data_IF_548973180611
#
_entry.id   IF_548973180611
#
_cell.length_a   1.000
_cell.length_b   1.000
_cell.length_c   1.000
_cell.angle_alpha   90.00
_cell.angle_beta   90.00
_cell.angle_gamma   90.00
#
_symmetry.space_group_name_H-M   'P 1'
#
loop_
_entity.id
_entity.type
_entity.pdbx_description
1 polymer ?
#
# COMPACT_ATOMS: atom_id res chain seq x y z
N UNK A 1 -3.10 -34.83 -4.37
CA UNK A 1 -2.73 -34.72 -5.42
C UNK A 1 -1.82 -33.07 -5.25
N UNK A 2 -0.58 -32.67 -5.99
CA UNK A 2 0.19 -32.35 -6.33
C UNK A 2 -0.71 -31.10 -7.08
N UNK A 3 -0.17 -30.13 -7.43
CA UNK A 3 -1.61 -29.30 -8.28
C UNK A 3 -0.66 -29.47 -9.95
N UNK A 4 -1.71 -30.03 -11.18
CA UNK A 4 -0.95 -30.17 -12.19
C UNK A 4 -1.13 -28.54 -13.29
N UNK A 5 -0.52 -27.52 -12.21
CA UNK A 5 -0.06 -26.63 -13.06
C UNK A 5 0.98 -25.42 -12.62
N UNK A 6 1.83 -24.72 -13.29
CA UNK A 6 3.37 -24.52 -12.94
C UNK A 6 2.87 -22.70 -12.11
N UNK A 7 2.43 -22.49 -12.95
CA UNK A 7 1.66 -20.61 -12.39
C UNK A 7 1.23 -21.16 -10.81
N UNK A 8 1.62 -20.39 -10.17
CA UNK A 8 1.34 -20.07 -8.52
C UNK A 8 -0.07 -19.32 -8.47
N UNK A 9 -0.94 -19.41 -7.76
CA UNK A 9 -2.02 -18.38 -7.01
C UNK A 9 -1.71 -17.99 -6.07
N UNK A 10 -1.81 -16.50 -5.69
CA UNK A 10 -1.97 -15.90 -4.57
C UNK A 10 -3.40 -15.37 -4.53
N UNK A 11 -3.72 -15.60 -3.29
CA UNK A 11 -5.21 -15.42 -3.34
C UNK A 11 -5.35 -14.63 -1.55
N UNK A 12 -5.57 -13.24 -1.49
CA UNK A 12 -5.70 -11.97 -0.64
C UNK A 12 -7.13 -12.58 0.52
N UNK A 13 -7.01 -12.87 1.64
CA UNK A 13 -7.80 -13.02 2.93
C UNK A 13 -8.51 -11.73 3.38
N UNK A 14 -9.88 -11.71 3.32
CA UNK A 14 -10.67 -10.66 3.81
C UNK A 14 -11.75 -10.95 4.63
N UNK A 15 -12.56 -10.46 4.84
CA UNK A 15 -13.88 -10.64 6.02
C UNK A 15 -15.12 -11.45 5.19
N UNK A 16 -15.13 -11.20 4.35
CA UNK A 16 -15.70 -12.38 2.61
C UNK A 16 -15.22 -13.76 2.54
N UNK A 17 -13.95 -13.69 3.27
CA UNK A 17 -12.86 -15.21 3.02
C UNK A 17 -12.08 -15.31 4.58
N UNK A 18 -12.90 -14.79 5.60
CA UNK A 18 -12.00 -15.58 6.76
C UNK A 18 -12.09 -16.43 7.82
N UNK A 19 -13.87 -17.70 7.08
CA UNK A 19 -13.87 -18.89 8.08
C UNK A 19 -13.38 -20.01 7.10
N UNK A 20 -13.09 -20.85 8.54
CA UNK A 20 -12.15 -22.32 7.84
C UNK A 20 -12.78 -23.11 6.70
N UNK A 21 -13.72 -23.01 6.43
CA UNK A 21 -14.70 -23.62 5.27
C UNK A 21 -14.44 -22.40 4.12
N UNK A 22 -14.28 -20.83 3.98
CA UNK A 22 -13.73 -20.50 2.76
C UNK A 22 -12.66 -20.26 2.42
N UNK A 23 -11.75 -20.72 3.23
CA UNK A 23 -10.97 -20.51 3.46
C UNK A 23 -10.07 -21.99 2.62
N UNK A 24 -10.34 -23.22 3.67
CA UNK A 24 -10.51 -24.57 3.07
C UNK A 24 -11.02 -24.45 1.05
N UNK A 25 -12.12 -23.90 0.92
CA UNK A 25 -13.18 -23.94 -0.31
C UNK A 25 -11.53 -23.24 -1.43
N UNK A 26 -11.35 -21.92 -1.28
CA UNK A 26 -10.11 -21.21 -1.68
C UNK A 26 -8.95 -22.01 -1.73
N UNK A 27 -8.13 -22.92 -0.75
CA UNK A 27 -7.19 -23.32 -1.04
C UNK A 27 -7.68 -24.70 -1.87
N UNK A 28 -8.26 -25.33 -2.02
CA UNK A 28 -8.76 -27.02 -2.74
C UNK A 28 -8.93 -26.37 -4.34
N UNK A 29 -9.74 -25.08 -4.40
CA UNK A 29 -9.54 -24.43 -5.22
C UNK A 29 -8.14 -24.05 -6.32
N UNK A 30 -7.68 -24.18 -5.46
CA UNK A 30 -6.20 -24.02 -6.02
C UNK A 30 -5.25 -23.09 -5.20
N UNK A 31 -5.72 -22.39 -4.76
CA UNK A 31 -4.45 -20.87 -4.08
C UNK A 31 -3.34 -21.52 -2.99
N UNK A 32 -2.16 -21.16 -3.77
CA UNK A 32 -0.86 -21.43 -3.45
C UNK A 32 -0.16 -20.74 -1.77
N UNK A 33 -0.45 -19.40 -2.17
CA UNK A 33 0.06 -18.35 -1.10
C UNK A 33 -1.14 -17.85 -0.91
N UNK A 34 -1.25 -17.35 0.21
CA UNK A 34 -2.60 -16.39 1.39
C UNK A 34 -1.60 -15.25 1.03
N UNK A 35 -2.30 -13.96 0.89
CA UNK A 35 -1.59 -12.44 1.45
C UNK A 35 -2.68 -11.72 2.48
N UNK A 36 -2.37 -11.66 3.18
CA UNK A 36 -2.93 -11.33 4.26
C UNK A 36 -2.56 -9.79 4.30
N UNK A 37 -3.62 -9.30 4.32
CA UNK A 37 -3.13 -7.59 3.50
C UNK A 37 -3.55 -6.62 4.80
N UNK A 38 -2.28 -6.40 5.81
CA UNK A 38 -1.69 -5.27 6.85
C UNK A 38 -2.64 -3.77 7.12
N UNK A 39 -3.17 -3.81 5.55
CA UNK A 39 -3.72 -2.21 5.41
C UNK A 39 -5.22 -2.58 6.38
N UNK A 40 -5.52 -3.79 6.36
CA UNK A 40 -7.01 -4.23 6.94
C UNK A 40 -7.01 -5.13 8.03
N UNK A 41 -7.99 -5.41 8.85
CA UNK A 41 -8.11 -6.43 9.99
C UNK A 41 -6.79 -6.24 11.14
N UNK A 42 -7.01 -6.51 12.35
CA UNK A 42 -6.46 -6.33 13.24
C UNK A 42 -5.41 -7.58 13.02
N UNK A 43 -3.73 -7.52 13.90
CA UNK A 43 -3.43 -8.47 14.65
C UNK A 43 -3.85 -10.12 14.57
N UNK A 44 -5.30 -10.09 15.73
CA UNK A 44 -5.47 -10.98 15.95
C UNK A 44 -6.56 -11.48 15.11
N UNK A 45 -7.43 -10.50 14.14
CA UNK A 45 -7.64 -11.11 13.15
C UNK A 45 -6.94 -12.30 11.97
N UNK A 46 -5.39 -11.89 11.79
CA UNK A 46 -4.64 -12.40 11.00
C UNK A 46 -3.74 -13.71 11.62
N UNK A 47 -4.03 -13.53 12.77
CA UNK A 47 -3.22 -14.80 13.82
C UNK A 47 -4.06 -15.46 13.53
N UNK A 48 -5.49 -15.38 13.43
CA UNK A 48 -6.59 -16.22 13.18
C UNK A 48 -6.55 -17.32 11.65
N UNK A 49 -6.92 -15.94 10.82
CA UNK A 49 -6.03 -16.44 9.52
C UNK A 49 -5.13 -17.58 9.60
N UNK A 50 -3.79 -16.84 9.56
CA UNK A 50 -2.87 -17.89 10.04
C UNK A 50 -2.77 -19.37 10.84
N UNK A 51 -3.52 -19.48 11.91
CA UNK A 51 -3.80 -20.30 12.42
C UNK A 51 -4.58 -21.63 11.47
N UNK A 52 -5.68 -20.61 10.33
CA UNK A 52 -6.74 -21.85 9.62
C UNK A 52 -5.88 -22.26 8.75
N UNK A 53 -4.82 -21.59 8.41
CA UNK A 53 -4.23 -21.94 7.04
C UNK A 53 -3.04 -23.04 7.06
N UNK A 54 -2.46 -22.60 8.74
CA UNK A 54 -1.56 -24.07 9.29
C UNK A 54 -2.17 -25.09 9.47
N UNK A 55 -3.40 -25.34 10.37
CA UNK A 55 -4.41 -26.01 10.29
C UNK A 55 -5.12 -27.29 9.06
N UNK A 56 -4.89 -26.22 7.90
CA UNK A 56 -5.47 -26.95 6.72
C UNK A 56 -4.23 -27.70 6.20
N UNK A 57 -2.94 -26.94 5.84
CA UNK A 57 -1.13 -27.33 5.41
C UNK A 57 -1.58 -28.48 6.08
N UNK A 58 -1.64 -29.12 7.64
CA UNK A 58 -0.90 -30.44 8.82
C UNK A 58 -2.68 -31.01 8.10
N UNK A 59 -3.83 -31.04 7.48
CA UNK A 59 -4.71 -32.06 7.34
C UNK A 59 -4.49 -32.49 5.94
N UNK A 60 -3.87 -31.69 5.08
CA UNK A 60 -4.09 -32.07 3.66
C UNK A 60 -2.38 -32.41 3.54
N UNK A 61 -1.31 -31.72 4.03
CA UNK A 61 -0.05 -32.46 3.89
C UNK A 61 0.58 -31.81 2.66
N UNK A 62 0.13 -30.64 2.54
CA UNK A 62 0.21 -29.87 1.50
C UNK A 62 0.85 -28.36 1.57
N UNK A 63 1.85 -28.04 1.21
CA UNK A 63 2.30 -26.74 1.58
C UNK A 63 1.42 -25.51 1.44
N UNK A 64 1.46 -24.18 2.27
CA UNK A 64 0.71 -23.36 2.27
C UNK A 64 1.56 -22.15 2.31
N UNK A 65 2.05 -21.33 1.41
CA UNK A 65 2.69 -19.62 1.44
C UNK A 65 1.67 -18.98 2.79
N UNK A 66 2.50 -18.35 3.63
CA UNK A 66 1.47 -16.94 4.10
C UNK A 66 2.61 -15.66 3.61
N UNK A 67 1.79 -14.81 2.82
CA UNK A 67 2.68 -13.58 2.60
C UNK A 67 1.66 -12.15 3.56
N UNK A 68 2.75 -11.84 4.25
CA UNK A 68 1.79 -10.88 5.41
C UNK A 68 2.25 -9.71 4.08
N UNK A 69 1.34 -8.74 3.97
CA UNK A 69 1.51 -7.31 2.59
C UNK A 69 1.20 -6.21 3.49
N UNK A 70 3.00 -5.95 4.03
CA UNK A 70 2.40 -4.22 5.18
C UNK A 70 2.29 -3.28 4.26
N UNK A 71 1.21 -2.45 5.13
CA UNK A 71 0.98 -1.26 4.69
C UNK A 71 1.44 0.04 3.57
N UNK A 72 3.22 0.18 4.46
CA UNK A 72 3.67 1.39 4.14
C UNK A 72 2.86 2.63 3.87
N UNK A 73 3.91 3.80 3.71
CA UNK A 73 3.19 5.37 3.87
C UNK A 73 2.34 5.20 3.10
N UNK A 74 1.35 5.14 3.50
CA UNK A 74 -0.42 5.27 2.68
C UNK A 74 -0.56 6.87 2.69
N UNK A 75 -0.13 7.83 1.67
CA UNK A 75 -0.74 8.81 1.51
C UNK A 75 -2.09 9.27 0.92
N UNK A 76 -2.64 9.96 1.88
CA UNK A 76 -4.53 10.24 1.96
C UNK A 76 -4.59 11.61 2.11
N UNK A 77 -5.71 11.99 0.81
CA UNK A 77 -6.89 13.37 1.75
C UNK A 77 -6.98 12.74 2.96
N UNK A 78 -7.45 14.22 2.71
CA UNK A 78 -8.15 14.39 4.33
C UNK A 78 -9.95 14.29 3.97
N UNK A 79 -11.14 14.68 4.34
CA UNK A 79 -12.17 14.80 3.78
C UNK A 79 -12.94 16.38 3.45
N UNK A 80 -14.11 16.10 2.69
CA UNK A 80 -14.56 16.88 1.82
C UNK A 80 -15.75 17.15 2.43
N UNK A 81 -16.28 18.69 3.10
CA UNK A 81 -17.27 19.26 4.35
C UNK A 81 -18.58 18.48 3.29
N UNK A 82 -18.85 18.85 2.38
CA UNK A 82 -20.44 17.80 1.63
C UNK A 82 -20.34 17.03 0.40
N UNK A 83 -19.23 16.11 1.14
CA UNK A 83 -19.07 14.61 0.59
C UNK A 83 -18.04 14.67 -1.10
N UNK A 84 -18.18 13.91 -1.20
CA UNK A 84 -17.33 13.85 -2.79
C UNK A 84 -17.33 15.27 -3.82
N UNK A 85 -16.71 16.12 -4.35
CA UNK A 85 -16.34 16.98 -4.99
C UNK A 85 -16.25 16.87 -6.76
N UNK A 86 -16.83 17.73 -7.50
CA UNK A 86 -16.85 17.69 -8.76
C UNK A 86 -15.38 18.62 -9.45
N UNK A 87 -14.59 18.00 -10.35
CA UNK A 87 -13.23 18.54 -10.72
C UNK A 87 -13.78 19.36 -12.18
N UNK A 88 -13.30 20.33 -12.71
CA UNK A 88 -13.26 20.48 -14.03
C UNK A 88 -12.05 20.23 -14.43
N UNK A 89 -11.11 20.21 -15.37
CA UNK A 89 -9.86 20.12 -16.52
C UNK A 89 -9.59 22.08 -16.30
N UNK A 90 -8.53 22.29 -16.14
CA UNK A 90 -7.72 23.61 -15.87
C UNK A 90 -8.49 24.08 -14.58
N UNK A 91 -9.38 23.66 -13.76
CA UNK A 91 -9.51 24.43 -12.20
C UNK A 91 -8.97 24.37 -11.76
N UNK A 92 -8.25 25.28 -10.89
CA UNK A 92 -7.51 25.05 -9.98
C UNK A 92 -7.85 24.39 -8.08
N UNK A 93 -6.97 24.09 -7.88
CA UNK A 93 -6.99 23.61 -6.88
C UNK A 93 -6.33 23.48 -5.33
N UNK A 94 -6.18 24.17 -4.17
CA UNK A 94 -5.16 23.81 -3.31
C UNK A 94 -5.00 22.68 -2.34
N UNK A 95 -3.74 22.10 -2.30
CA UNK A 95 -3.45 20.80 -0.97
C UNK A 95 -2.81 21.72 -0.52
N UNK A 96 -3.18 21.23 1.18
CA UNK A 96 -2.05 21.85 2.05
C UNK A 96 -2.63 20.96 3.43
N UNK A 97 -1.95 21.29 4.17
CA UNK A 97 -2.22 20.53 5.70
C UNK A 97 -3.25 21.09 6.63
N UNK A 98 -3.75 21.75 6.47
CA UNK A 98 -5.03 22.38 7.15
C UNK A 98 -5.99 20.87 7.58
N UNK A 99 -6.59 20.69 8.61
CA UNK A 99 -7.01 19.26 8.79
C UNK A 99 -8.70 19.87 8.56
N UNK A 100 -8.82 21.01 8.89
CA UNK A 100 -10.21 21.42 8.22
C UNK A 100 -11.07 20.76 6.94
N UNK A 101 -12.32 20.36 6.89
CA UNK A 101 -12.36 19.52 6.00
C UNK A 101 -12.82 20.63 4.37
N UNK A 102 -12.32 19.94 3.40
CA UNK A 102 -12.13 20.77 2.12
C UNK A 102 -13.58 20.90 1.19
N UNK A 103 -13.27 21.81 0.06
CA UNK A 103 -14.34 22.24 -1.15
C UNK A 103 -13.71 22.29 -2.18
N UNK A 104 -14.46 22.35 -2.61
CA UNK A 104 -14.42 22.51 -4.30
C UNK A 104 -12.58 23.00 -4.81
N UNK A 105 -12.30 23.97 -4.14
CA UNK A 105 -11.21 24.74 -4.26
C UNK A 105 -10.32 24.30 -3.23
N UNK A 106 -10.37 23.38 -2.45
CA UNK A 106 -9.26 22.96 -1.99
C UNK A 106 -9.18 21.77 -0.81
N UNK A 107 -8.51 20.45 -0.72
CA UNK A 107 -8.08 19.57 -0.40
C UNK A 107 -6.91 18.92 0.51
N UNK A 108 -7.82 18.64 1.52
CA UNK A 108 -6.82 18.35 2.59
C UNK A 108 -5.85 17.27 2.58
N UNK A 109 -4.06 17.19 2.99
CA UNK A 109 -3.37 16.73 3.13
C UNK A 109 -2.82 15.96 4.33
N UNK A 110 -2.86 15.11 5.46
CA UNK A 110 -2.44 14.82 6.46
C UNK A 110 -1.26 14.53 6.28
N UNK A 111 -0.74 15.18 5.31
CA UNK A 111 1.18 14.63 5.01
C UNK A 111 2.14 15.42 4.83
N UNK A 112 1.97 16.23 5.96
CA UNK A 112 3.49 17.48 5.54
C UNK A 112 4.30 17.17 4.58
N UNK A 113 5.10 15.90 5.14
CA UNK A 113 6.37 15.58 4.37
C UNK A 113 6.20 15.07 3.01
N UNK A 114 4.85 15.15 2.35
CA UNK A 114 4.84 15.43 0.72
C UNK A 114 5.48 16.69 0.13
N UNK A 115 4.63 18.07 1.23
CA UNK A 115 4.96 19.34 0.28
C UNK A 115 6.64 19.81 0.43
N UNK A 116 7.32 18.50 1.35
CA UNK A 116 8.97 19.26 1.59
C UNK A 116 9.66 18.34 0.62
N UNK A 117 8.89 17.60 -0.34
CA UNK A 117 9.35 16.89 -1.78
C UNK A 117 8.75 17.24 -3.49
N UNK A 118 7.86 18.19 -3.02
CA UNK A 118 6.84 18.59 -4.43
C UNK A 118 8.17 20.02 -5.05
N UNK A 119 7.50 20.06 -6.43
CA UNK A 119 7.80 21.20 -6.88
C UNK A 119 7.51 21.52 -7.51
N UNK A 120 7.63 23.06 -8.19
CA UNK A 120 6.66 23.35 -9.61
C UNK A 120 6.97 22.71 -10.36
N UNK A 121 5.90 22.19 -11.33
CA UNK A 121 5.63 21.17 -12.29
C UNK A 121 5.43 19.58 -11.87
N UNK A 122 5.57 19.43 -11.03
CA UNK A 122 5.31 18.00 -10.35
C UNK A 122 3.84 17.40 -10.85
N UNK A 123 3.79 16.09 -10.99
CA UNK A 123 2.69 15.75 -11.03
C UNK A 123 2.02 15.03 -9.60
N UNK A 124 0.68 15.47 -9.48
CA UNK A 124 0.01 14.62 -8.28
C UNK A 124 -0.88 13.60 -9.40
N UNK A 125 -0.68 12.14 -8.61
CA UNK A 125 -1.94 11.43 -8.96
C UNK A 125 -3.06 11.05 -7.91
N UNK A 126 -4.13 11.39 -8.01
CA UNK A 126 -5.54 11.01 -6.83
C UNK A 126 -6.22 10.06 -7.33
N UNK A 127 -6.33 9.32 -6.33
CA UNK A 127 -7.83 8.34 -6.50
C UNK A 127 -7.03 7.29 -7.43
N UNK A 128 -5.74 6.25 -7.34
CA UNK A 128 -5.33 5.69 -8.32
C UNK A 128 -5.31 6.17 -9.99
N UNK A 129 -4.70 7.56 -10.17
CA UNK A 129 -4.73 8.22 -10.82
C UNK A 129 -5.57 8.86 -12.14
N UNK A 130 -6.80 8.57 -11.04
CA UNK A 130 -8.38 9.02 -11.97
C UNK A 130 -8.50 10.11 -12.11
N UNK A 131 -7.69 11.00 -10.82
CA UNK A 131 -7.32 12.63 -11.02
C UNK A 131 -5.83 12.53 -11.24
N UNK A 132 -5.27 13.98 -12.01
CA UNK A 132 -4.31 14.14 -12.20
C UNK A 132 -4.34 15.61 -12.43
N UNK A 133 -3.29 15.95 -10.92
CA UNK A 133 -2.96 17.48 -10.72
C UNK A 133 -1.43 17.79 -11.25
N UNK A 134 -1.43 19.06 -11.95
CA UNK A 134 0.11 19.49 -11.73
C UNK A 134 0.47 20.82 -10.66
N UNK A 135 1.43 20.75 -10.23
CA UNK A 135 1.88 21.49 -8.92
C UNK A 135 2.50 22.93 -9.96
N UNK A 136 1.12 24.45 -9.64
CA UNK A 136 1.72 25.66 -10.12
C UNK A 136 2.65 26.53 -9.50
N UNK A 137 2.22 26.14 -7.81
CA UNK A 137 3.65 26.56 -6.60
C UNK A 137 2.94 25.53 -5.87
N UNK A 138 4.41 25.87 -4.79
CA UNK A 138 4.17 25.01 -3.40
C UNK A 138 5.30 25.58 -2.59
N UNK A 139 4.68 25.69 -1.28
CA UNK A 139 5.01 25.94 0.27
C UNK A 139 5.66 24.86 0.80
N UNK A 140 6.03 25.17 1.94
CA UNK A 140 6.48 24.33 2.87
C UNK A 140 4.91 23.45 3.70
N UNK A 141 3.59 23.83 3.61
CA UNK A 141 2.54 23.52 3.98
C UNK A 141 1.29 23.01 2.55
N UNK A 142 2.07 23.60 1.97
CA UNK A 142 0.66 23.62 0.41
C UNK A 142 1.13 23.25 -0.84
N UNK A 143 0.43 23.12 -1.84
CA UNK A 143 0.51 22.87 -3.16
C UNK A 143 -0.56 23.44 -3.91
N UNK A 144 -0.43 24.59 -4.69
CA UNK A 144 -0.94 25.35 -5.54
C UNK A 144 -1.37 24.36 -6.64
N UNK A 145 -2.52 23.91 -7.66
CA UNK A 145 -2.54 22.74 -8.18
C UNK A 145 -3.30 22.91 -9.74
N UNK A 146 -3.24 22.90 -10.83
CA UNK A 146 -4.43 22.72 -12.07
C UNK A 146 -4.75 21.18 -12.04
N UNK A 147 -5.88 21.42 -12.49
CA UNK A 147 -6.40 20.14 -12.62
C UNK A 147 -6.00 19.61 -14.15
N UNK A 148 -5.75 18.61 -13.70
CA UNK A 148 -5.26 18.12 -15.55
C UNK A 148 -6.01 16.92 -16.33
N UNK A 149 -6.43 16.12 -15.96
CA UNK A 149 -7.71 15.20 -15.69
C UNK A 149 -8.84 14.86 -14.57
N UNK A 150 -9.96 13.85 -14.45
CA UNK A 150 -10.30 13.50 -13.74
C UNK A 150 -11.95 14.60 -13.42
N UNK A 151 -13.03 14.37 -12.90
CA UNK A 151 -14.25 14.58 -12.54
C UNK A 151 -14.87 14.53 -11.14
N UNK A 152 -14.43 13.76 -10.24
CA UNK A 152 -14.92 13.80 -9.19
C UNK A 152 -13.61 12.97 -8.33
N UNK A 153 -13.43 13.82 -7.30
CA UNK A 153 -12.36 13.50 -5.56
C UNK A 153 -13.86 13.32 -4.76
N UNK A 154 -13.43 12.24 -3.55
CA UNK A 154 -14.06 12.27 -2.63
C UNK A 154 -12.83 11.85 -1.23
N UNK A 155 -13.38 11.59 -0.02
CA UNK A 155 -12.61 11.05 0.99
C UNK A 155 -11.46 10.55 0.90
N UNK A 156 -10.67 10.72 1.71
CA UNK A 156 -9.57 9.63 1.74
C UNK A 156 -8.73 8.89 0.82
N UNK A 157 -8.98 9.88 -0.39
CA UNK A 157 -8.62 9.25 -1.60
C UNK A 157 -6.87 9.55 -1.41
N UNK A 158 -6.26 8.21 -2.40
CA UNK A 158 -5.08 7.83 -2.08
C UNK A 158 -4.24 9.35 -2.82
N UNK A 159 -3.45 9.57 -2.36
CA UNK A 159 -1.89 10.83 -3.18
C UNK A 159 -1.20 9.87 -3.65
N UNK A 160 -0.31 10.25 -4.84
CA UNK A 160 1.01 9.76 -5.30
C UNK A 160 1.47 10.81 -6.01
N UNK A 161 2.77 11.43 -5.60
CA UNK A 161 3.62 12.17 -6.15
C UNK A 161 4.79 11.05 -7.03
N UNK A 162 4.46 11.27 -8.18
CA UNK A 162 5.89 9.81 -9.45
C UNK A 162 6.66 10.20 -9.20
N UNK A 163 6.98 12.18 -9.48
CA UNK A 163 7.97 13.33 -9.66
C UNK A 163 8.76 13.38 -8.68
N UNK A 164 8.95 12.39 -7.43
CA UNK A 164 9.36 13.18 -6.15
C UNK A 164 9.60 11.53 -5.20
N UNK A 165 11.07 11.18 -4.69
CA UNK A 165 11.36 11.03 -3.78
C UNK A 165 10.46 11.16 -2.79
N UNK A 166 10.05 10.54 -1.73
CA UNK A 166 9.41 11.36 -0.82
C UNK A 166 10.29 10.92 0.38
N UNK A 167 10.57 11.82 1.47
CA UNK A 167 11.38 11.18 2.42
C UNK A 167 10.92 10.91 3.55
N UNK A 168 10.49 9.91 3.31
CA UNK A 168 9.68 8.85 4.73
C UNK A 168 9.82 7.48 4.35
N UNK A 169 10.13 6.64 5.33
CA UNK A 169 10.82 5.33 5.70
C UNK A 169 9.26 4.92 5.28
N UNK A 170 9.55 3.83 4.46
CA UNK A 170 8.46 3.07 3.65
C UNK A 170 8.25 1.76 5.03
N UNK A 171 8.53 1.72 6.12
CA UNK A 171 8.14 1.54 7.19
C UNK A 171 7.88 2.37 7.99
N UNK A 172 6.33 2.36 8.07
CA UNK A 172 5.76 3.06 9.00
C UNK A 172 6.36 2.45 10.73
N UNK A 173 5.88 3.07 11.81
CA UNK A 173 5.73 2.74 13.02
C UNK A 173 4.78 1.21 12.91
N UNK A 174 3.51 1.42 12.84
CA UNK A 174 2.75 0.40 12.12
C UNK A 174 3.27 -0.56 11.59
N UNK A 175 3.83 -0.73 10.77
CA UNK A 175 4.37 -1.75 9.45
C UNK A 175 5.79 -2.45 10.32
N UNK A 176 6.07 -1.65 11.26
CA UNK A 176 7.26 -2.38 12.18
C UNK A 176 7.12 -3.49 13.15
N UNK A 177 5.53 -2.76 13.91
CA UNK A 177 4.48 -3.53 14.68
C UNK A 177 4.32 -4.70 13.94
N UNK A 178 3.72 -4.58 12.47
CA UNK A 178 2.80 -5.88 12.07
C UNK A 178 4.04 -6.90 11.16
N UNK A 179 5.14 -6.30 11.02
CA UNK A 179 6.58 -7.13 11.07
C UNK A 179 6.87 -7.83 11.90
N UNK A 180 7.24 -7.22 12.99
CA UNK A 180 7.66 -8.08 13.72
C UNK A 180 6.61 -9.71 14.29
N UNK A 181 4.99 -9.10 14.28
CA UNK A 181 3.90 -9.68 14.72
C UNK A 181 3.91 -11.15 13.64
N UNK A 182 3.86 -10.75 12.19
CA UNK A 182 3.73 -11.64 10.61
C UNK A 182 4.87 -12.68 11.11
N UNK A 183 6.04 -12.18 11.55
CA UNK A 183 7.05 -13.08 11.21
C UNK A 183 6.93 -13.93 12.62
N UNK A 184 6.90 -13.62 13.94
CA UNK A 184 6.54 -14.66 14.95
C UNK A 184 4.93 -15.50 14.84
N UNK A 185 4.64 -15.47 14.00
CA UNK A 185 3.27 -15.73 13.65
C UNK A 185 3.68 -17.04 12.14
N UNK A 186 5.14 -16.67 12.17
CA UNK A 186 5.71 -17.52 11.17
C UNK A 186 4.72 -17.38 9.55
N UNK A 187 4.58 -16.02 9.06
CA UNK A 187 5.07 -15.69 7.93
C UNK A 187 5.98 -16.01 7.25
N UNK A 188 6.22 -16.77 5.87
CA UNK A 188 6.97 -17.12 5.08
C UNK A 188 7.33 -16.16 4.46
N UNK A 189 6.65 -15.47 3.58
CA UNK A 189 6.75 -14.21 2.73
C UNK A 189 6.35 -12.73 3.53
N UNK A 190 7.62 -11.33 3.22
CA UNK A 190 7.14 -10.49 3.43
C UNK A 190 6.66 -9.35 2.42
N UNK A 191 6.16 -8.74 2.45
CA UNK A 191 5.72 -7.77 0.89
C UNK A 191 5.81 -6.31 1.91
N UNK A 192 6.76 -5.70 1.04
CA UNK A 192 7.13 -4.10 1.13
C UNK A 192 6.49 -3.25 0.17
N UNK A 193 5.83 -2.36 0.69
CA UNK A 193 5.07 -1.09 0.08
C UNK A 193 6.02 0.41 -0.31
N UNK A 194 5.57 0.48 -1.72
CA UNK A 194 6.25 1.53 -1.81
C UNK A 194 8.22 1.98 -1.83
N UNK A 195 8.48 0.77 -1.84
CA UNK A 195 9.72 1.01 -2.25
C UNK A 195 10.39 1.93 -3.57
N UNK A 196 10.83 2.72 -2.86
CA UNK A 196 11.87 4.20 -3.41
C UNK A 196 13.21 3.58 -4.01
N UNK A 197 14.26 3.13 -3.23
CA UNK A 197 15.59 3.04 -3.02
C UNK A 197 15.82 1.73 -2.57
N UNK A 198 17.10 1.46 -2.78
CA UNK A 198 17.83 0.45 -2.47
C UNK A 198 18.32 -0.22 -0.81
N UNK A 199 18.35 1.38 -0.21
CA UNK A 199 17.96 1.22 1.07
C UNK A 199 17.25 1.03 1.89
N UNK A 200 15.86 1.11 1.50
CA UNK A 200 14.75 0.22 1.80
C UNK A 200 14.90 -1.09 2.17
N UNK A 201 14.95 -1.49 1.14
CA UNK A 201 14.92 -2.95 1.48
C UNK A 201 15.94 -3.72 1.92
N UNK A 202 16.87 -2.75 2.28
CA UNK A 202 18.28 -3.37 2.92
C UNK A 202 17.80 -3.09 4.78
N UNK A 203 17.14 -2.00 5.12
CA UNK A 203 16.65 -1.83 5.93
C UNK A 203 15.40 -2.99 6.18
N UNK A 204 14.51 -3.20 5.37
CA UNK A 204 13.31 -4.18 5.87
C UNK A 204 14.16 -6.32 5.92
N UNK A 205 15.11 -5.98 5.29
CA UNK A 205 16.04 -7.40 4.86
C UNK A 205 16.65 -7.48 6.49
N UNK A 206 17.20 -6.50 7.34
CA UNK A 206 17.54 -6.17 8.14
C UNK A 206 17.02 -6.81 9.40
N UNK A 207 15.84 -6.36 9.51
CA UNK A 207 14.42 -6.51 10.43
C UNK A 207 13.73 -7.82 10.43
N UNK A 208 13.74 -8.09 8.93
CA UNK A 208 13.39 -9.57 9.02
C UNK A 208 14.35 -10.65 9.68
N UNK A 209 15.77 -10.82 9.19
CA UNK A 209 16.70 -11.21 9.70
C UNK A 209 16.88 -12.47 9.27
N UNK A 210 16.40 -12.92 8.31
CA UNK A 210 16.49 -14.29 7.23
C UNK A 210 15.34 -15.19 8.01
N UNK A 211 13.88 -14.63 8.62
CA UNK A 211 13.15 -15.44 9.27
C UNK A 211 12.11 -15.69 7.92
N UNK A 212 12.09 -14.80 6.94
CA UNK A 212 10.97 -14.99 6.22
C UNK A 212 11.43 -13.99 4.64
N UNK A 213 11.07 -14.91 3.49
CA UNK A 213 11.95 -13.95 2.60
C UNK A 213 11.16 -12.77 1.70
N UNK A 214 11.44 -11.85 1.69
CA UNK A 214 11.11 -10.25 1.11
C UNK A 214 10.48 -10.22 -0.51
N UNK A 215 9.26 -9.60 -0.36
CA UNK A 215 8.90 -9.10 -1.48
C UNK A 215 9.27 -7.86 -1.67
N UNK A 216 9.62 -7.24 -2.90
CA UNK A 216 9.26 -5.86 -3.09
C UNK A 216 8.38 -5.35 -4.23
N UNK A 217 7.74 -4.89 -3.75
CA UNK A 217 6.37 -4.07 -4.37
C UNK A 217 6.49 -2.59 -5.19
N UNK A 218 7.02 -3.02 -6.48
CA UNK A 218 7.27 -2.21 -7.72
C UNK A 218 6.29 -1.00 -8.21
N UNK A 219 5.90 -0.04 -7.14
CA UNK A 219 4.85 0.66 -6.78
C UNK A 219 4.94 2.28 -7.27
N UNK A 220 6.34 2.33 -7.11
CA UNK A 220 7.13 3.91 -7.65
C UNK A 220 7.96 3.89 -8.87
N UNK A 221 7.91 4.87 -9.82
CA UNK A 221 8.78 4.78 -10.49
C UNK A 221 10.50 4.70 -10.50
N UNK A 222 10.60 5.40 -9.01
CA UNK A 222 12.11 5.45 -8.63
C UNK A 222 12.65 3.53 -8.71
N UNK A 223 11.45 2.52 -8.01
CA UNK A 223 11.97 1.49 -7.78
C UNK A 223 12.29 1.19 -9.30
N UNK A 224 11.79 1.50 -10.36
CA UNK A 224 11.98 0.95 -12.01
C UNK A 224 13.42 1.36 -12.07
N UNK A 225 13.99 2.41 -11.79
CA UNK A 225 15.30 3.56 -12.01
C UNK A 225 16.56 2.73 -11.24
N UNK A 226 16.20 1.58 -10.17
CA UNK A 226 17.08 0.98 -9.30
C UNK A 226 16.53 -0.24 -9.41
N UNK A 227 15.75 -0.96 -10.56
CA UNK A 227 15.62 -2.28 -10.32
C UNK A 227 16.49 -2.99 -10.36
N UNK A 228 17.78 -3.18 -11.30
CA UNK A 228 18.82 -3.97 -10.97
C UNK A 228 19.21 -4.10 -9.56
N UNK A 229 19.63 -3.25 -8.65
CA UNK A 229 19.75 -2.94 -7.26
C UNK A 229 18.58 -3.87 -6.41
N UNK A 230 17.87 -3.67 -6.66
CA UNK A 230 16.56 -4.06 -5.70
C UNK A 230 16.22 -5.60 -5.97
N UNK A 231 16.59 -6.21 -7.36
CA UNK A 231 16.04 -7.85 -7.54
C UNK A 231 18.05 -8.39 -7.20
N UNK A 232 18.83 -8.05 -6.81
CA UNK A 232 20.20 -8.41 -6.43
C UNK A 232 19.75 -8.50 -4.34
#
# INVERSE_FOLDING_TARGET
MIRNRQTKIVATLGPATSTPEQVEAIFLAGADVFRLNFSHGSQQDHAERIRILRTLEATYRRPIAVLADLQGPKLRLGSFRDGPISLTEGQSLRLDTNPEPGDSTRAPVPHPEVFESMAVGHHLLLDDGKVRLRVEHCGPDYADTVVLSGTRLSDRKGLNVPDAVLHVSPLTAKDRDDLNFAIEHGADWVALSFVQQPSDVAEARRLIAGRASLVVKMEKPQAIHHLEELIE
#
